data_IF_463939394500
#
_entry.id   IF_463939394500
#
_cell.length_a   1.000
_cell.length_b   1.000
_cell.length_c   1.000
_cell.angle_alpha   90.00
_cell.angle_beta   90.00
_cell.angle_gamma   90.00
#
_symmetry.space_group_name_H-M   'P 1'
#
loop_
_entity.id
_entity.type
_entity.pdbx_description
1 polymer ?
#
# COMPACT_ATOMS: atom_id res chain seq x y z
N UNK A 1 -5.92 -7.13 62.00
CA UNK A 1 -6.51 -7.40 61.04
C UNK A 1 -5.29 -7.66 60.06
N UNK A 2 -5.19 -9.35 59.52
CA UNK A 2 -4.06 -9.54 58.72
C UNK A 2 -4.36 -9.36 57.48
N UNK A 3 -3.72 -8.32 56.97
CA UNK A 3 -3.38 -8.74 55.19
C UNK A 3 -3.40 -9.58 54.55
N UNK A 4 -4.66 -10.49 53.74
CA UNK A 4 -4.15 -11.42 52.79
C UNK A 4 -2.98 -10.76 52.15
N UNK A 5 -2.07 -11.80 51.90
CA UNK A 5 -1.03 -11.47 50.68
C UNK A 5 -1.07 -11.28 49.52
N UNK A 6 -0.87 -10.13 48.86
CA UNK A 6 -1.86 -9.62 47.62
C UNK A 6 -0.94 -10.56 46.49
N UNK A 7 -1.29 -11.03 45.96
CA UNK A 7 -0.44 -11.86 44.75
C UNK A 7 -0.33 -10.94 43.92
N UNK A 8 0.61 -10.32 43.99
CA UNK A 8 1.10 -9.10 42.51
C UNK A 8 1.38 -9.24 41.21
N UNK A 9 1.47 -10.40 41.12
CA UNK A 9 1.20 -11.20 39.30
C UNK A 9 -0.29 -11.00 39.07
N UNK A 10 -1.71 -11.15 40.02
CA UNK A 10 -3.32 -11.27 39.88
C UNK A 10 -3.49 -9.86 39.71
N UNK A 11 -2.58 -9.09 40.24
CA UNK A 11 -3.27 -7.27 40.63
C UNK A 11 -2.66 -6.73 39.37
N UNK A 12 -1.27 -6.82 38.74
CA UNK A 12 -0.73 -6.88 37.71
C UNK A 12 -2.15 -6.89 36.58
N UNK A 13 -2.84 -8.55 36.59
CA UNK A 13 -3.54 -9.08 35.64
C UNK A 13 -4.96 -8.05 35.18
N UNK A 14 -5.12 -7.94 37.13
CA UNK A 14 -6.24 -7.08 36.76
C UNK A 14 -6.25 -5.57 35.89
N UNK A 15 -5.37 -4.79 36.44
CA UNK A 15 -4.97 -3.92 36.21
C UNK A 15 -4.90 -3.77 34.66
N UNK A 16 -4.15 -5.01 34.06
CA UNK A 16 -4.10 -4.85 32.47
C UNK A 16 -5.60 -4.65 31.81
N UNK A 17 -5.98 -5.71 32.66
CA UNK A 17 -7.65 -6.11 32.00
C UNK A 17 -8.25 -4.56 31.75
N UNK A 18 -8.18 -3.81 32.93
CA UNK A 18 -9.05 -2.80 32.80
C UNK A 18 -8.05 -1.37 32.24
N UNK A 19 -6.80 -1.72 31.88
CA UNK A 19 -6.16 -0.74 31.12
C UNK A 19 -6.58 -1.05 29.41
N UNK A 20 -6.15 -2.03 29.12
CA UNK A 20 -6.24 -2.53 27.91
C UNK A 20 -7.58 -3.95 27.39
N UNK A 21 -9.01 -3.07 27.04
CA UNK A 21 -9.53 -3.84 27.19
C UNK A 21 -9.74 -4.93 25.43
N UNK A 22 -9.77 -6.16 25.31
CA UNK A 22 -9.76 -7.10 24.68
C UNK A 22 -10.38 -6.73 23.60
N UNK A 23 -11.73 -5.56 23.53
CA UNK A 23 -12.86 -5.13 22.35
C UNK A 23 -12.00 -3.78 21.78
N UNK A 24 -11.50 -3.18 22.71
CA UNK A 24 -10.44 -1.72 22.11
C UNK A 24 -9.57 -2.18 21.15
N UNK A 25 -8.43 -3.81 21.39
CA UNK A 25 -7.56 -4.05 20.73
C UNK A 25 -8.11 -4.69 19.58
N UNK A 26 -9.49 -5.36 19.40
CA UNK A 26 -10.11 -5.91 18.31
C UNK A 26 -10.70 -4.30 17.29
N UNK A 27 -11.21 -3.44 17.73
CA UNK A 27 -12.16 -2.42 17.56
C UNK A 27 -10.80 -1.67 16.38
N UNK A 28 -9.27 -1.30 17.03
CA UNK A 28 -8.05 -1.09 16.60
C UNK A 28 -7.56 -1.70 15.31
N UNK A 29 -7.25 -2.99 15.30
CA UNK A 29 -7.01 -4.49 14.41
C UNK A 29 -8.45 -3.89 13.18
N UNK A 30 -9.36 -3.68 13.34
CA UNK A 30 -10.34 -3.61 12.36
C UNK A 30 -10.31 -2.66 11.54
N UNK A 31 -9.84 -1.25 12.40
CA UNK A 31 -10.09 0.25 11.99
C UNK A 31 -9.05 0.39 10.80
N UNK A 32 -7.61 -0.82 11.40
CA UNK A 32 -6.46 -0.75 10.30
C UNK A 32 -6.84 -1.70 9.25
N UNK A 33 -7.10 -2.59 9.32
CA UNK A 33 -7.81 -3.41 8.28
C UNK A 33 -8.75 -2.76 7.08
N UNK A 34 -9.89 -2.23 7.46
CA UNK A 34 -10.45 -1.15 7.26
C UNK A 34 -9.94 -0.19 6.01
N UNK A 35 -8.66 0.20 6.65
CA UNK A 35 -8.16 1.45 6.16
C UNK A 35 -6.85 0.86 4.78
N UNK A 36 -6.50 -0.22 5.20
CA UNK A 36 -5.93 -0.56 4.25
C UNK A 36 -6.34 -1.51 2.95
N UNK A 37 -7.81 -1.97 2.98
CA UNK A 37 -8.25 -2.42 2.29
C UNK A 37 -9.31 -1.27 1.32
N UNK A 38 -10.00 -0.48 2.14
CA UNK A 38 -10.10 1.13 1.43
C UNK A 38 -9.07 1.58 0.60
N UNK A 39 -7.55 1.26 0.80
CA UNK A 39 -5.98 2.28 0.52
C UNK A 39 -6.17 1.35 -1.42
N UNK A 40 -6.11 -0.34 -1.01
CA UNK A 40 -5.88 -1.45 -1.82
C UNK A 40 -7.34 -1.00 -3.10
N UNK A 41 -8.18 -0.55 -2.78
CA UNK A 41 -9.81 -0.11 -3.77
C UNK A 41 -9.24 1.08 -4.45
N UNK A 42 -9.00 2.04 -3.58
CA UNK A 42 -8.72 3.49 -4.25
C UNK A 42 -7.68 2.94 -5.26
N UNK A 43 -6.04 2.33 -5.17
CA UNK A 43 -5.62 2.05 -6.38
C UNK A 43 -5.93 1.38 -7.26
N UNK A 44 -6.73 0.42 -7.15
CA UNK A 44 -7.51 -0.74 -8.56
C UNK A 44 -8.00 0.48 -9.24
N UNK A 45 -8.56 0.97 -8.97
CA UNK A 45 -10.35 2.13 -9.45
C UNK A 45 -8.94 2.98 -9.81
N UNK A 46 -7.89 3.43 -9.46
CA UNK A 46 -6.84 4.35 -10.87
C UNK A 46 -6.09 3.39 -11.66
N UNK A 47 -6.30 2.02 -11.42
CA UNK A 47 -5.68 1.52 -12.56
C UNK A 47 -6.54 0.91 -13.59
N UNK A 48 -7.72 1.09 -12.57
CA UNK A 48 -9.10 0.87 -13.83
C UNK A 48 -9.45 1.87 -14.96
N UNK A 49 -9.60 2.77 -14.23
CA UNK A 49 -9.99 4.45 -14.70
C UNK A 49 -8.95 4.74 -15.66
N UNK A 50 -7.51 4.68 -15.39
CA UNK A 50 -6.74 5.78 -15.85
C UNK A 50 -6.63 6.80 -15.79
N UNK A 51 -5.78 7.35 -15.62
CA UNK A 51 -5.49 8.70 -15.53
C UNK A 51 -5.44 10.03 -16.62
N UNK A 52 -6.31 10.74 -16.35
CA UNK A 52 -6.61 11.49 -17.53
C UNK A 52 -5.43 12.11 -18.40
N UNK A 53 -5.38 12.17 -19.67
CA UNK A 53 -4.06 12.55 -19.64
C UNK A 53 -3.56 14.26 -19.81
N UNK A 54 -2.37 14.03 -19.48
CA UNK A 54 -1.94 15.42 -18.78
C UNK A 54 -1.36 15.51 -17.39
N UNK A 55 -1.20 14.70 -16.77
CA UNK A 55 -0.42 14.75 -15.45
C UNK A 55 0.95 15.14 -15.11
N UNK A 56 1.24 15.80 -14.56
CA UNK A 56 3.00 16.36 -14.76
C UNK A 56 3.93 15.64 -13.94
N UNK A 57 3.55 14.31 -13.58
CA UNK A 57 4.28 13.95 -12.59
C UNK A 57 4.12 13.25 -11.12
N UNK A 58 4.60 12.47 -10.65
CA UNK A 58 4.08 12.03 -9.28
C UNK A 58 5.31 12.88 -8.63
N UNK A 59 4.77 12.99 -7.21
CA UNK A 59 6.05 13.63 -6.00
C UNK A 59 6.63 12.63 -5.62
N UNK A 60 7.82 12.17 -6.23
CA UNK A 60 9.05 10.97 -5.38
C UNK A 60 10.07 11.55 -4.59
N UNK A 61 10.01 10.79 -3.36
CA UNK A 61 11.63 11.54 -2.76
C UNK A 61 12.62 10.37 -3.88
N UNK A 62 13.79 11.20 -4.28
CA UNK A 62 14.61 9.92 -5.35
C UNK A 62 15.54 9.49 -4.30
N UNK A 63 15.86 9.60 -3.45
CA UNK A 63 17.02 9.22 -2.44
C UNK A 63 16.51 7.98 -2.04
N UNK A 64 15.08 7.56 -2.06
CA UNK A 64 14.17 6.48 -1.26
C UNK A 64 14.17 5.39 -3.20
N UNK A 65 14.68 5.85 -4.08
CA UNK A 65 14.40 5.21 -5.41
C UNK A 65 15.36 4.12 -5.17
N UNK A 66 15.31 2.90 -6.32
CA UNK A 66 16.38 2.19 -6.62
C UNK A 66 16.92 2.65 -8.42
N UNK A 67 18.14 3.54 -7.72
CA UNK A 67 18.57 3.59 -9.34
C UNK A 67 18.37 2.33 -10.45
N UNK A 68 18.81 1.50 -10.10
CA UNK A 68 18.37 -0.18 -11.41
C UNK A 68 17.17 -0.16 -11.51
N UNK A 69 16.13 0.30 -11.35
CA UNK A 69 14.90 0.50 -11.63
C UNK A 69 14.26 1.52 -12.20
N UNK A 70 15.19 2.52 -12.38
CA UNK A 70 15.18 3.61 -13.07
C UNK A 70 14.89 3.61 -14.76
N UNK A 71 14.11 3.50 -15.58
CA UNK A 71 14.57 3.34 -17.10
C UNK A 71 13.51 4.59 -17.67
N UNK A 72 14.53 4.61 -18.84
CA UNK A 72 14.11 5.84 -19.80
C UNK A 72 13.14 4.96 -20.80
N UNK A 73 11.47 5.91 -20.79
CA UNK A 73 10.80 5.57 -22.08
C UNK A 73 11.07 5.00 -23.21
N UNK A 74 12.10 5.48 -23.65
CA UNK A 74 12.59 5.57 -25.15
C UNK A 74 13.56 4.01 -25.08
N UNK A 75 13.91 3.81 -24.05
CA UNK A 75 14.53 2.22 -23.66
C UNK A 75 13.27 0.78 -23.43
N UNK A 76 12.27 1.36 -22.87
CA UNK A 76 11.00 0.93 -22.83
C UNK A 76 10.05 0.35 -24.30
N UNK A 77 10.24 1.69 -24.98
CA UNK A 77 9.35 1.71 -26.14
C UNK A 77 10.58 0.26 -27.62
N UNK A 78 11.99 0.35 -27.29
CA UNK A 78 12.59 -0.09 -28.19
C UNK A 78 12.44 -1.17 -27.47
N UNK A 79 12.89 -2.22 -26.45
CA UNK A 79 12.09 -2.75 -26.01
C UNK A 79 10.91 -3.76 -26.64
N UNK A 80 9.72 -2.90 -26.59
CA UNK A 80 8.29 -3.19 -26.89
C UNK A 80 8.29 -3.68 -28.32
N UNK A 81 9.34 -2.52 -28.99
CA UNK A 81 9.53 -3.21 -30.72
C UNK A 81 9.94 -4.36 -30.85
N UNK A 82 11.21 -4.85 -30.72
CA UNK A 82 12.51 -5.51 -30.56
C UNK A 82 11.33 -7.18 -30.21
N UNK A 83 10.41 -6.90 -29.17
CA UNK A 83 9.97 -8.26 -28.76
C UNK A 83 8.24 -8.11 -28.69
N UNK A 84 7.86 -7.42 -29.68
CA UNK A 84 6.49 -6.92 -29.97
C UNK A 84 5.37 -6.60 -28.68
N UNK A 85 6.05 -6.41 -27.61
CA UNK A 85 5.65 -6.48 -26.48
C UNK A 85 4.34 -4.69 -26.73
N UNK A 86 3.45 -4.75 -25.92
CA UNK A 86 2.77 -2.92 -25.41
C UNK A 86 3.16 -2.82 -24.29
N UNK A 87 3.02 -1.39 -24.51
CA UNK A 87 3.45 -0.74 -23.24
C UNK A 87 1.79 0.72 -23.58
N UNK A 88 0.78 0.40 -22.83
CA UNK A 88 -0.12 1.19 -22.68
C UNK A 88 -0.80 1.61 -21.17
N UNK A 89 -1.50 2.58 -21.45
CA UNK A 89 -1.93 2.96 -20.47
C UNK A 89 -2.58 1.78 -19.57
N UNK A 90 -3.03 1.06 -18.47
CA UNK A 90 -3.88 0.21 -17.61
C UNK A 90 -5.10 0.01 -18.19
N UNK A 91 -5.35 1.23 -17.98
CA UNK A 91 -6.82 1.74 -18.80
C UNK A 91 -7.37 0.82 -19.95
N UNK A 92 -6.62 0.41 -20.73
CA UNK A 92 -6.59 -0.21 -22.21
C UNK A 92 -6.32 -1.83 -21.89
N UNK A 93 -5.83 -1.98 -21.01
CA UNK A 93 -5.91 -3.43 -20.37
C UNK A 93 -6.81 -4.00 -19.79
N UNK A 94 -7.42 -4.76 -20.55
CA UNK A 94 -8.73 -5.87 -20.47
C UNK A 94 -8.35 -7.25 -19.60
N UNK A 95 -7.29 -7.55 -18.67
CA UNK A 95 -6.78 -8.66 -18.50
C UNK A 95 -6.78 -8.76 -17.19
N UNK A 96 -6.88 -9.61 -15.79
CA UNK A 96 -6.57 -9.24 -14.71
C UNK A 96 -5.21 -8.86 -14.06
N UNK A 97 -5.23 -7.76 -13.17
CA UNK A 97 -3.59 -7.09 -13.21
C UNK A 97 -2.97 -7.99 -12.16
N UNK A 98 -1.48 -8.23 -12.65
CA UNK A 98 -0.54 -9.38 -11.27
C UNK A 98 -0.83 -8.28 -9.91
N UNK A 99 -1.40 -9.15 -8.78
CA UNK A 99 -1.00 -9.02 -7.51
C UNK A 99 -0.36 -8.18 -7.32
N UNK A 100 1.31 -8.74 -7.45
CA UNK A 100 2.58 -7.88 -7.60
C UNK A 100 2.41 -6.59 -8.04
N UNK A 101 1.88 -6.22 -9.06
CA UNK A 101 1.93 -4.85 -9.23
C UNK A 101 1.20 -3.92 -8.23
N UNK A 102 -0.23 -4.60 -7.56
CA UNK A 102 -0.83 -3.75 -6.75
C UNK A 102 0.13 -3.70 -5.52
N UNK A 103 0.65 -5.11 -5.13
CA UNK A 103 1.36 -5.14 -3.91
C UNK A 103 3.01 -3.83 -4.11
N UNK A 104 3.16 -3.71 -5.20
CA UNK A 104 4.53 -2.59 -5.44
C UNK A 104 4.40 -1.36 -5.77
N UNK A 105 2.58 -1.17 -5.94
CA UNK A 105 2.23 0.19 -6.33
C UNK A 105 2.21 0.45 -4.46
N UNK A 106 1.20 -0.30 -4.11
CA UNK A 106 1.51 0.45 -2.87
C UNK A 106 1.98 0.16 -1.68
N UNK A 107 3.39 -0.47 -1.82
CA UNK A 107 4.37 -0.11 -1.08
C UNK A 107 4.82 0.57 -1.35
N UNK A 108 5.51 1.48 -3.30
CA UNK A 108 5.72 2.69 -3.36
C UNK A 108 4.94 4.01 -2.48
N UNK A 109 3.29 4.02 -2.81
CA UNK A 109 2.69 5.12 -2.63
C UNK A 109 3.14 5.09 -0.72
N UNK A 110 3.09 4.31 0.04
CA UNK A 110 3.45 4.34 1.32
C UNK A 110 5.01 4.36 1.75
N UNK A 111 6.36 4.38 1.30
CA UNK A 111 7.25 4.93 0.90
C UNK A 111 7.37 6.18 0.90
N UNK A 112 7.26 6.99 -0.40
CA UNK A 112 7.05 8.17 -0.89
C UNK A 112 6.22 9.19 -0.11
N UNK A 113 4.63 8.60 0.20
CA UNK A 113 3.67 9.23 1.23
C UNK A 113 2.92 9.92 0.15
N UNK A 114 2.57 9.17 -1.51
CA UNK A 114 2.50 9.80 -2.15
C UNK A 114 1.39 8.89 -2.58
N UNK A 115 0.31 10.05 -3.42
CA UNK A 115 -0.71 8.77 -4.53
C UNK A 115 -0.47 8.90 -6.24
N UNK A 116 0.03 7.81 -6.13
CA UNK A 116 0.86 7.47 -7.91
C UNK A 116 -0.43 7.42 -9.17
N UNK A 117 0.23 7.99 -9.85
CA UNK A 117 -0.69 8.29 -10.99
C UNK A 117 0.18 7.99 -12.77
N UNK A 118 -0.56 7.89 -13.68
CA UNK A 118 0.14 7.31 -14.59
C UNK A 118 0.28 5.71 -15.31
N UNK A 119 -0.21 4.91 -14.49
CA UNK A 119 0.17 3.56 -14.83
C UNK A 119 0.04 2.99 -16.05
N UNK A 120 1.14 2.31 -16.28
CA UNK A 120 1.82 1.85 -17.94
C UNK A 120 1.65 0.24 -17.47
N UNK A 121 1.47 -1.22 -18.51
CA UNK A 121 1.20 -2.15 -18.80
C UNK A 121 1.96 -2.69 -20.12
#
# INVERSE_FOLDING_TARGET
MLFDRVDLKHELENLRKKEVSTESLLEEVEKILRREEAHEKAILQRLEEGDPSGIDGNDLDFDLLESERIFHISQIKKLCVDYRLRFLSTKFFKGELPAEALFSAKELEKKHRTTLRGFQI
#
